data_IF_005553401782
#
_entry.id   IF_005553401782
#
_cell.length_a   1.000
_cell.length_b   1.000
_cell.length_c   1.000
_cell.angle_alpha   90.00
_cell.angle_beta   90.00
_cell.angle_gamma   90.00
#
_symmetry.space_group_name_H-M   'P 1'
#
loop_
_entity.id
_entity.type
_entity.pdbx_description
1 polymer ?
#
# COMPACT_ATOMS: atom_id res chain seq x y z
N UNK A 1 7.32 -19.19 -23.51
CA UNK A 1 8.44 -17.79 -23.07
C UNK A 1 7.84 -18.35 -21.54
N UNK A 2 8.68 -18.85 -21.09
CA UNK A 2 8.32 -18.42 -19.27
C UNK A 2 8.26 -17.49 -19.00
N UNK A 3 6.71 -16.69 -18.39
CA UNK A 3 6.60 -15.36 -18.10
C UNK A 3 7.73 -14.79 -17.06
N UNK A 4 8.24 -13.61 -17.46
CA UNK A 4 8.94 -13.28 -16.64
C UNK A 4 8.12 -12.67 -15.45
N UNK A 5 8.88 -12.52 -14.16
CA UNK A 5 7.67 -11.80 -13.19
C UNK A 5 7.27 -10.74 -13.92
N UNK A 6 6.26 -10.13 -12.80
CA UNK A 6 5.42 -8.83 -13.61
C UNK A 6 6.25 -7.80 -12.87
N UNK A 7 6.75 -6.50 -13.28
CA UNK A 7 7.24 -5.35 -12.74
C UNK A 7 6.22 -4.30 -12.34
N UNK A 8 7.26 -3.28 -11.52
CA UNK A 8 6.65 -2.18 -11.10
C UNK A 8 5.52 -1.02 -12.41
N UNK A 9 6.50 -1.17 -13.21
CA UNK A 9 5.53 -0.66 -14.57
C UNK A 9 4.89 -1.26 -15.70
N UNK A 10 4.76 -2.75 -15.39
CA UNK A 10 3.76 -3.46 -15.83
C UNK A 10 2.80 -2.88 -14.88
N UNK A 11 2.49 -3.04 -13.65
CA UNK A 11 1.26 -2.55 -12.85
C UNK A 11 1.00 -1.09 -13.11
N UNK A 12 1.95 0.08 -13.14
CA UNK A 12 1.41 1.16 -13.42
C UNK A 12 0.40 0.93 -15.15
N UNK A 13 1.12 0.26 -16.00
CA UNK A 13 0.13 -0.01 -17.20
C UNK A 13 -0.89 0.08 -17.07
N UNK A 14 -1.35 -1.29 -15.76
CA UNK A 14 -2.21 -1.83 -15.89
C UNK A 14 -3.30 -1.17 -15.25
N UNK A 15 -3.02 -0.67 -14.37
CA UNK A 15 -3.77 0.13 -13.14
C UNK A 15 -3.52 1.32 -13.08
N UNK A 16 -4.12 2.56 -13.45
CA UNK A 16 -4.43 3.71 -13.37
C UNK A 16 -4.15 4.26 -11.83
N UNK A 17 -4.68 3.27 -10.87
CA UNK A 17 -4.82 3.63 -9.01
C UNK A 17 -5.14 2.53 -8.56
N UNK A 18 -3.68 2.55 -7.15
CA UNK A 18 -3.31 1.66 -6.87
C UNK A 18 -3.68 1.67 -5.46
N UNK A 19 -3.99 0.77 -4.26
CA UNK A 19 -3.81 1.13 -2.79
C UNK A 19 -2.09 0.27 -2.20
N UNK A 20 -1.72 1.05 -1.25
CA UNK A 20 -0.64 0.57 -1.06
C UNK A 20 -0.75 0.23 0.77
N UNK A 21 -0.29 -0.88 0.95
CA UNK A 21 -0.14 -1.47 2.39
C UNK A 21 0.93 -0.91 2.77
N UNK A 22 0.75 -0.71 4.43
CA UNK A 22 1.75 -0.23 5.32
C UNK A 22 3.22 -0.50 5.48
N UNK A 23 3.35 -2.05 5.40
CA UNK A 23 4.37 -2.66 5.12
C UNK A 23 5.26 -2.15 3.76
N UNK A 24 4.82 -1.54 2.79
CA UNK A 24 5.60 -1.30 1.79
C UNK A 24 6.41 0.43 1.60
N UNK A 25 5.56 0.90 2.80
CA UNK A 25 6.57 2.35 3.01
C UNK A 25 7.44 1.81 3.98
N UNK A 26 7.12 0.59 4.60
CA UNK A 26 8.10 0.10 6.07
C UNK A 26 9.70 0.13 5.05
N UNK A 27 9.52 -1.08 4.23
CA UNK A 27 10.25 -1.23 3.31
C UNK A 27 11.03 -0.23 2.35
N UNK A 28 10.48 1.20 2.19
CA UNK A 28 10.82 2.12 1.77
C UNK A 28 11.78 2.61 2.92
N UNK A 29 11.56 3.37 3.59
CA UNK A 29 12.03 4.10 5.03
C UNK A 29 13.06 3.07 5.45
N UNK A 30 12.82 1.82 5.69
CA UNK A 30 13.85 0.98 7.18
C UNK A 30 14.31 0.05 6.15
N UNK A 31 13.66 -0.22 5.38
CA UNK A 31 14.22 -1.89 4.59
C UNK A 31 15.34 -1.51 3.91
N UNK A 32 16.32 -3.22 3.38
CA UNK A 32 16.91 -3.16 2.29
C UNK A 32 16.41 -4.61 1.54
N UNK A 33 17.55 -4.39 0.32
CA UNK A 33 17.34 -5.87 -0.59
C UNK A 33 16.25 -5.47 -1.83
N UNK A 34 15.53 -6.42 -1.90
CA UNK A 34 14.48 -6.92 -3.72
C UNK A 34 13.08 -6.10 -2.95
N UNK A 35 12.83 -6.10 -2.26
CA UNK A 35 11.35 -5.49 -1.51
C UNK A 35 11.78 -3.88 -1.46
N UNK A 36 12.67 -3.57 -0.81
CA UNK A 36 12.92 -2.23 -0.61
C UNK A 36 13.09 -1.27 -2.00
N UNK A 37 14.05 -2.50 -2.66
CA UNK A 37 13.94 -1.86 -4.23
C UNK A 37 12.91 -1.76 -5.05
N UNK A 38 12.09 -2.66 -5.14
CA UNK A 38 10.23 -2.31 -5.81
C UNK A 38 9.34 -1.15 -5.19
N UNK A 39 9.67 -1.14 -4.02
CA UNK A 39 8.74 -0.18 -2.45
C UNK A 39 9.59 1.05 -3.43
N UNK A 40 10.62 1.57 -3.09
CA UNK A 40 11.44 2.20 -4.51
C UNK A 40 11.16 3.03 -5.65
N UNK A 41 10.84 1.66 -6.27
CA UNK A 41 10.15 1.95 -7.90
C UNK A 41 8.89 2.41 -7.84
N UNK A 42 7.86 1.70 -6.99
CA UNK A 42 6.44 2.01 -6.65
C UNK A 42 6.02 3.42 -6.46
N UNK A 43 7.10 4.07 -4.83
CA UNK A 43 7.22 5.61 -4.54
C UNK A 43 7.40 6.42 -5.75
N UNK A 44 9.02 5.59 -6.45
CA UNK A 44 8.75 6.77 -7.65
C UNK A 44 7.88 7.25 -8.57
N UNK A 45 7.26 5.89 -9.40
CA UNK A 45 5.82 6.21 -9.99
C UNK A 45 4.47 6.56 -9.68
N UNK A 46 4.55 6.86 -8.48
CA UNK A 46 3.26 7.55 -7.77
C UNK A 46 3.73 8.92 -7.66
N UNK A 47 5.22 8.98 -7.11
CA UNK A 47 5.21 10.71 -7.32
C UNK A 47 5.64 11.66 -8.57
N UNK A 48 5.73 10.71 -9.43
CA UNK A 48 5.91 11.17 -11.01
C UNK A 48 4.55 11.23 -11.80
N UNK A 49 3.70 10.63 -10.62
CA UNK A 49 2.57 10.81 -11.50
C UNK A 49 2.15 9.61 -12.85
N UNK A 50 2.68 8.75 -12.69
CA UNK A 50 2.16 7.92 -13.72
C UNK A 50 1.11 6.53 -13.01
N UNK A 51 0.80 6.73 -11.66
CA UNK A 51 -0.38 6.19 -11.23
C UNK A 51 -0.26 7.09 -9.81
N UNK A 52 -1.69 6.67 -9.96
CA UNK A 52 -2.27 7.18 -8.44
C UNK A 52 -2.18 6.10 -7.63
N UNK A 53 -1.73 6.62 -6.31
CA UNK A 53 -2.22 5.70 -5.01
C UNK A 53 -2.69 6.66 -3.69
N UNK A 54 -2.91 5.71 -2.81
CA UNK A 54 -3.70 5.30 -1.64
C UNK A 54 -2.99 5.04 -0.12
N UNK A 55 -2.99 5.35 0.60
CA UNK A 55 -2.33 4.69 1.97
C UNK A 55 -3.87 4.71 2.80
N UNK A 56 -4.10 3.95 3.41
CA UNK A 56 -4.85 3.82 4.69
C UNK A 56 -4.34 4.70 5.78
N UNK A 57 -4.92 5.71 6.34
CA UNK A 57 -5.01 6.34 7.86
C UNK A 57 -4.84 5.12 8.66
N UNK A 58 -4.73 4.25 8.80
CA UNK A 58 -4.64 2.76 9.45
C UNK A 58 -3.00 2.79 9.46
N UNK A 59 -3.09 2.44 7.89
CA UNK A 59 -1.76 2.50 7.82
C UNK A 59 -0.54 3.28 7.95
N UNK A 60 -0.71 4.27 8.33
CA UNK A 60 0.24 6.08 9.33
C UNK A 60 0.16 5.13 10.14
N UNK A 61 -0.90 4.71 11.01
CA UNK A 61 -0.90 4.39 12.48
C UNK A 61 0.08 3.45 12.55
N UNK A 62 0.32 2.36 11.21
CA UNK A 62 1.22 1.24 11.62
C UNK A 62 2.05 1.50 11.37
N UNK A 63 2.61 2.36 10.62
CA UNK A 63 4.26 2.73 10.13
C UNK A 63 4.65 3.19 11.35
N UNK A 64 3.81 4.42 11.84
CA UNK A 64 4.30 5.36 13.13
C UNK A 64 4.43 4.29 14.60
N UNK A 65 3.96 2.77 14.37
CA UNK A 65 4.38 2.34 15.65
C UNK A 65 5.49 1.78 15.80
N UNK A 66 6.34 1.54 14.98
CA UNK A 66 7.63 1.23 14.99
C UNK A 66 8.33 2.66 15.58
N UNK A 67 8.99 3.90 15.16
CA UNK A 67 8.86 4.86 15.81
C UNK A 67 8.07 5.02 17.41
N UNK A 68 7.55 4.71 17.63
CA UNK A 68 7.18 4.92 19.15
C UNK A 68 7.22 4.18 19.91
N UNK A 69 7.49 3.28 19.76
CA UNK A 69 8.18 1.85 20.31
C UNK A 69 9.43 2.36 20.74
N UNK A 70 10.43 2.71 20.14
CA UNK A 70 11.50 2.84 20.02
C UNK A 70 11.76 4.29 21.00
N UNK A 71 10.39 5.07 21.02
CA UNK A 71 10.80 6.36 21.76
C UNK A 71 11.40 7.03 20.45
N UNK A 72 11.39 7.43 19.53
CA UNK A 72 11.71 7.92 18.65
C UNK A 72 10.64 9.25 18.00
N UNK A 73 10.46 10.00 18.76
CA UNK A 73 9.59 10.93 17.82
C UNK A 73 9.93 12.22 16.80
N UNK A 74 10.75 12.11 16.82
CA UNK A 74 11.19 13.04 15.44
C UNK A 74 11.50 12.42 14.43
N UNK A 75 11.88 10.37 14.03
CA UNK A 75 11.62 9.95 13.05
C UNK A 75 9.95 9.99 13.27
N UNK A 76 9.18 9.97 13.79
CA UNK A 76 7.72 9.63 13.71
C UNK A 76 7.59 11.21 12.47
N UNK A 77 7.84 12.01 13.24
CA UNK A 77 6.89 13.53 12.79
C UNK A 77 7.68 13.07 11.69
N UNK A 78 9.03 13.26 11.14
CA UNK A 78 9.75 12.84 9.41
C UNK A 78 8.63 11.80 9.14
N UNK A 79 8.42 10.96 8.90
CA UNK A 79 7.51 9.73 8.43
C UNK A 79 6.13 10.58 7.69
N UNK A 80 5.30 11.36 9.19
CA UNK A 80 3.82 11.53 8.89
C UNK A 80 4.36 13.33 7.85
N UNK A 81 5.40 13.89 7.86
CA UNK A 81 5.69 14.81 7.12
C UNK A 81 5.47 14.20 5.70
N UNK A 82 6.84 13.44 5.57
CA UNK A 82 6.74 12.77 4.05
C UNK A 82 5.55 12.02 3.39
N UNK A 83 4.76 11.36 4.29
CA UNK A 83 3.60 10.82 3.72
C UNK A 83 2.10 11.99 3.68
N UNK A 84 2.53 12.92 3.95
CA UNK A 84 1.65 13.77 4.46
C UNK A 84 1.73 14.99 3.00
N UNK A 85 3.24 14.80 2.85
CA UNK A 85 3.13 16.07 1.49
C UNK A 85 3.78 15.55 0.09
N UNK A 86 3.57 13.62 -0.11
CA UNK A 86 3.34 13.12 -0.93
C UNK A 86 3.11 13.32 -2.12
N UNK A 87 3.14 13.11 -3.22
CA UNK A 87 2.68 13.68 -4.14
C UNK A 87 2.09 12.72 -4.91
N UNK A 88 0.64 13.15 -5.14
CA UNK A 88 -0.42 11.94 -6.04
C UNK A 88 -0.13 10.94 -4.84
N UNK A 89 -0.29 10.84 -3.73
CA UNK A 89 -0.64 9.82 -2.50
C UNK A 89 -1.41 10.52 -1.73
N UNK A 90 -2.65 9.76 -1.44
CA UNK A 90 -3.82 9.87 -1.21
C UNK A 90 -3.61 9.39 0.09
N UNK A 91 -4.26 10.08 1.56
CA UNK A 91 -4.57 9.46 2.38
C UNK A 91 -5.80 9.24 3.44
N UNK A 92 -6.11 8.26 3.32
CA UNK A 92 -8.08 7.66 2.79
C UNK A 92 -8.15 7.09 4.39
N UNK A 93 -9.22 8.42 4.96
CA UNK A 93 -9.25 8.20 6.67
C UNK A 93 -10.38 6.91 6.79
N UNK A 94 -10.68 6.38 7.63
CA UNK A 94 -11.46 5.61 8.44
C UNK A 94 -12.61 6.03 8.67
N UNK A 95 -13.46 6.56 7.64
CA UNK A 95 -15.12 7.13 7.88
C UNK A 95 -16.43 5.96 7.86
N UNK A 96 -16.88 6.22 8.08
CA UNK A 96 -18.06 5.81 8.07
C UNK A 96 -18.79 4.41 7.00
N UNK A 97 -18.22 5.41 5.69
CA UNK A 97 -18.59 4.36 4.29
C UNK A 97 -17.56 3.16 4.60
N UNK A 98 -16.66 3.60 4.60
CA UNK A 98 -15.16 2.86 4.84
C UNK A 98 -14.86 1.48 6.07
N UNK A 99 -15.49 1.91 6.93
CA UNK A 99 -15.77 0.86 7.79
C UNK A 99 -17.23 -0.12 7.87
N UNK A 100 -18.25 0.50 7.06
CA UNK A 100 -19.36 -0.55 6.81
C UNK A 100 -18.49 -1.55 5.47
N UNK A 101 -17.91 -0.86 4.44
CA UNK A 101 -16.85 -1.61 3.43
C UNK A 101 -16.25 -2.90 4.06
N UNK A 102 -15.54 -1.91 4.83
CA UNK A 102 -14.66 -3.16 5.81
C UNK A 102 -14.88 -4.28 6.73
N UNK A 103 -16.29 -4.07 6.95
CA UNK A 103 -17.23 -4.70 8.10
C UNK A 103 -17.87 -6.20 6.91
N UNK A 104 -18.19 -5.65 5.93
CA UNK A 104 -18.67 -6.24 4.36
C UNK A 104 -17.45 -7.58 4.25
N UNK A 105 -16.54 -6.62 3.68
CA UNK A 105 -15.21 -7.76 3.19
C UNK A 105 -15.15 -8.69 4.09
N UNK A 106 -14.90 -8.25 5.61
CA UNK A 106 -14.21 -8.82 7.13
C UNK A 106 -15.47 -10.50 7.25
N UNK A 107 -16.50 -9.77 6.82
CA UNK A 107 -17.31 -10.91 7.04
C UNK A 107 -17.79 -11.99 5.94
N UNK A 108 -17.28 -11.68 5.35
CA UNK A 108 -17.26 -12.54 4.12
C UNK A 108 -15.86 -13.37 3.64
N UNK A 109 -15.07 -12.90 4.21
CA UNK A 109 -13.60 -13.32 4.04
C UNK A 109 -12.78 -13.28 5.11
N UNK A 110 -12.27 -14.49 5.60
CA UNK A 110 -11.37 -14.48 7.07
C UNK A 110 -10.27 -13.84 6.70
N UNK A 111 -10.09 -12.26 7.08
CA UNK A 111 -9.01 -11.31 7.09
C UNK A 111 -9.36 -10.57 8.29
N UNK A 112 -7.99 -9.86 9.24
CA UNK A 112 -8.05 -9.14 9.79
C UNK A 112 -8.92 -8.12 9.85
N UNK A 113 -9.04 -7.47 10.70
CA UNK A 113 -9.69 -5.69 10.12
C UNK A 113 -8.82 -4.48 9.74
N UNK A 114 -7.59 -4.91 10.40
CA UNK A 114 -6.99 -3.96 9.97
C UNK A 114 -6.32 -4.02 7.95
N UNK A 115 -6.27 -5.50 7.85
CA UNK A 115 -6.25 -5.70 6.19
C UNK A 115 -7.54 -5.43 5.35
N UNK A 116 -9.06 -5.42 6.32
CA UNK A 116 -9.97 -5.03 5.15
C UNK A 116 -10.45 -3.95 5.44
N UNK A 117 -10.01 -2.96 6.14
CA UNK A 117 -9.83 -1.30 6.34
C UNK A 117 -9.01 -1.39 5.23
N UNK A 118 -7.67 -1.59 4.96
CA UNK A 118 -6.76 -1.28 3.49
C UNK A 118 -7.38 -1.54 2.59
N UNK A 119 -8.13 -2.70 2.08
CA UNK A 119 -8.96 -2.80 1.18
C UNK A 119 -10.27 -1.90 1.19
N UNK A 120 -10.61 -2.08 1.77
CA UNK A 120 -11.84 -0.96 1.71
C UNK A 120 -11.32 0.56 0.94
N UNK A 121 -10.17 0.99 1.84
CA UNK A 121 -9.96 2.24 1.91
C UNK A 121 -9.04 2.33 0.34
N UNK A 122 -8.94 0.96 -0.22
CA UNK A 122 -8.69 1.47 -1.77
C UNK A 122 -9.47 1.22 -2.46
N UNK A 123 -10.57 0.15 -2.16
CA UNK A 123 -11.79 0.17 -3.17
C UNK A 123 -11.91 2.20 -3.05
N UNK A 124 -12.42 2.61 -2.01
CA UNK A 124 -13.08 3.77 -2.47
C UNK A 124 -12.59 4.74 -2.28
N UNK A 125 -11.02 4.63 -2.75
CA UNK A 125 -10.04 6.01 -3.42
C UNK A 125 -10.40 5.16 -4.97
N UNK A 126 -11.12 3.73 -5.62
CA UNK A 126 -11.06 3.77 -6.66
C UNK A 126 -9.59 2.38 -7.39
N UNK A 127 -8.96 2.52 -6.21
CA UNK A 127 -7.89 1.72 -6.94
C UNK A 127 -8.34 0.30 -7.12
N UNK A 128 -7.82 -0.31 -8.39
CA UNK A 128 -7.73 -1.61 -8.91
C UNK A 128 -6.93 -2.67 -8.42
N UNK A 129 -6.30 -2.04 -7.61
CA UNK A 129 -5.02 -3.00 -7.49
C UNK A 129 -4.30 -2.71 -5.96
N UNK A 130 -4.64 -3.47 -5.08
CA UNK A 130 -3.41 -3.15 -3.60
C UNK A 130 -2.25 -3.78 -4.01
N UNK A 131 -1.14 -3.29 -3.65
CA UNK A 131 0.49 -3.74 -3.35
C UNK A 131 0.68 -3.91 -1.79
N UNK A 132 0.87 -4.65 -1.85
CA UNK A 132 1.11 -5.70 -0.11
C UNK A 132 2.71 -6.49 -0.13
N UNK A 133 3.24 -7.11 0.49
CA UNK A 133 4.26 -8.10 0.69
C UNK A 133 3.06 -9.36 1.84
N UNK A 134 2.11 -9.13 2.31
CA UNK A 134 1.35 -9.91 3.26
C UNK A 134 0.68 -11.10 2.33
N UNK A 135 0.96 -12.14 2.84
CA UNK A 135 0.32 -13.12 1.83
C UNK A 135 -0.93 -13.23 2.36
N UNK A 136 -1.57 -13.13 3.15
CA UNK A 136 -2.81 -13.38 3.73
C UNK A 136 -4.05 -12.19 3.21
N UNK A 137 -3.33 -11.19 2.52
CA UNK A 137 -4.15 -10.02 1.97
C UNK A 137 -4.26 -10.96 0.77
N UNK A 138 -5.82 -11.03 0.31
CA UNK A 138 -6.69 -11.62 -0.87
C UNK A 138 -7.10 -10.92 -1.99
N UNK A 139 -7.49 -11.19 -3.17
CA UNK A 139 -8.11 -9.97 -3.92
C UNK A 139 -9.71 -10.02 -3.39
N UNK A 140 -10.16 -8.60 -3.58
CA UNK A 140 -11.81 -8.88 -3.15
C UNK A 140 -12.11 -8.07 -4.38
N UNK A 141 -13.55 -7.97 -4.48
CA UNK A 141 -14.32 -7.59 -6.09
C UNK A 141 -13.93 -6.20 -6.22
N UNK A 142 -13.43 -6.13 -7.14
CA UNK A 142 -13.43 -5.09 -8.10
C UNK A 142 -11.34 -4.37 -7.59
N UNK A 143 -10.73 -5.17 -6.86
CA UNK A 143 -9.60 -5.10 -6.88
C UNK A 143 -8.65 -6.11 -6.27
N UNK A 144 -7.40 -6.73 -7.14
CA UNK A 144 -6.61 -7.42 -7.29
C UNK A 144 -5.58 -6.98 -6.56
N UNK A 145 -4.60 -8.23 -6.25
CA UNK A 145 -3.64 -8.14 -5.47
C UNK A 145 -1.94 -8.30 -6.03
N UNK A 146 -1.01 -7.62 -5.47
CA UNK A 146 0.55 -7.89 -6.32
C UNK A 146 1.27 -7.98 -4.95
N UNK A 147 2.09 -8.84 -4.84
CA UNK A 147 2.96 -9.15 -3.85
C UNK A 147 3.74 -8.39 -4.39
N UNK A 148 5.32 -7.68 -3.13
CA UNK A 148 5.93 -7.35 -3.80
C UNK A 148 7.54 -8.35 -3.90
N UNK A 149 7.63 -9.51 -3.31
CA UNK A 149 8.22 -10.84 -3.73
C UNK A 149 7.96 -11.30 -5.11
N UNK A 150 7.02 -11.49 -5.49
CA UNK A 150 6.68 -11.72 -7.10
C UNK A 150 7.38 -10.67 -7.46
N UNK A 151 7.53 -9.60 -7.46
CA UNK A 151 7.81 -8.52 -9.05
C UNK A 151 9.27 -8.57 -9.05
N UNK A 152 9.49 -8.74 -10.14
CA UNK A 152 11.16 -8.55 -11.08
C UNK A 152 11.72 -7.25 -11.15
N UNK A 153 12.76 -6.81 -11.48
CA UNK A 153 13.40 -5.48 -11.28
C UNK A 153 12.77 -4.93 -13.11
N UNK A 154 13.00 -3.90 -12.45
CA UNK A 154 12.15 -2.58 -13.79
C UNK A 154 13.78 -2.93 -14.91
N UNK A 155 13.28 -3.47 -16.04
CA UNK A 155 14.56 -3.17 -16.69
C UNK A 155 15.03 -1.99 -17.60
#
# INVERSE_FOLDING_TARGET
MPDRPPTVPDLCRAHARLGVDSNVFIYLFEGSGPEADRAAELADAIGEGTVAGCLATLGLAEILTGPARSGAPQVAERYVEELTSFENLALVPLDVDVARDAATIRGQLQLSLGDAIHLASARRFGATLFVTNDRRIHPIGGVTVAYLDDLGPAD
#
